data_IF_731830133481
#
_entry.id   IF_731830133481
#
_cell.length_a   1.000
_cell.length_b   1.000
_cell.length_c   1.000
_cell.angle_alpha   90.00
_cell.angle_beta   90.00
_cell.angle_gamma   90.00
#
_symmetry.space_group_name_H-M   'P 1'
#
loop_
_entity.id
_entity.type
_entity.pdbx_description
1 polymer ?
#
# COMPACT_ATOMS: atom_id res chain seq x y z
N UNK A 1 -12.08 22.02 -17.94
CA UNK A 1 -10.64 22.77 -17.29
C UNK A 1 -9.81 21.21 -17.49
N UNK A 2 -8.81 21.88 -18.14
CA UNK A 2 -7.54 20.92 -18.42
C UNK A 2 -6.93 20.01 -16.81
N UNK A 3 -6.74 18.96 -17.01
CA UNK A 3 -6.70 18.09 -15.57
C UNK A 3 -5.31 18.82 -15.11
N UNK A 4 -4.78 19.61 -14.10
CA UNK A 4 -3.42 19.60 -14.19
C UNK A 4 -2.99 18.39 -13.25
N UNK A 5 -2.08 17.33 -14.38
CA UNK A 5 -1.61 16.33 -13.90
C UNK A 5 -0.96 16.47 -12.74
N UNK A 6 -1.48 15.86 -11.88
CA UNK A 6 -1.04 15.88 -10.52
C UNK A 6 0.50 15.22 -10.52
N UNK A 7 1.47 15.85 -9.67
CA UNK A 7 3.08 15.45 -9.62
C UNK A 7 2.74 14.75 -8.53
N UNK A 8 4.12 13.96 -9.16
CA UNK A 8 4.15 12.76 -7.87
C UNK A 8 4.61 13.24 -6.95
N UNK A 9 5.34 14.34 -6.33
CA UNK A 9 5.59 14.83 -5.13
C UNK A 9 3.42 15.43 -4.27
N UNK A 10 3.02 16.00 -5.38
CA UNK A 10 1.81 16.32 -5.13
C UNK A 10 1.34 15.10 -4.61
N UNK A 11 0.74 14.05 -5.18
CA UNK A 11 -0.08 12.39 -4.44
C UNK A 11 0.59 12.19 -3.36
N UNK A 12 1.88 12.42 -3.40
CA UNK A 12 2.58 11.89 -2.18
C UNK A 12 2.15 12.73 -1.03
N UNK A 13 1.90 13.67 -0.76
CA UNK A 13 1.85 14.32 0.26
C UNK A 13 0.57 14.61 0.82
N UNK A 14 -0.42 14.53 -0.29
CA UNK A 14 -2.12 14.66 -0.83
C UNK A 14 -3.01 13.85 -1.10
N UNK A 15 -2.36 12.98 -1.86
CA UNK A 15 -3.14 11.61 -2.03
C UNK A 15 -4.01 12.09 -3.55
N UNK A 16 -4.64 11.22 -3.84
CA UNK A 16 -5.53 11.33 -5.14
C UNK A 16 -6.66 11.93 -5.07
N UNK A 17 -7.30 12.88 -3.93
CA UNK A 17 -8.69 12.99 -3.59
C UNK A 17 -9.18 13.90 -4.30
N UNK A 18 -9.83 13.83 -5.88
CA UNK A 18 -10.28 14.95 -6.87
C UNK A 18 -10.79 16.35 -6.27
N UNK A 19 -11.17 16.22 -4.80
CA UNK A 19 -11.55 17.15 -4.39
C UNK A 19 -10.30 18.58 -3.59
N UNK A 20 -9.45 18.18 -3.48
CA UNK A 20 -8.25 18.37 -3.17
C UNK A 20 -7.82 19.43 -3.66
N UNK A 21 -7.22 19.27 -5.20
CA UNK A 21 -7.69 19.71 -6.52
C UNK A 21 -7.91 21.46 -6.69
N UNK A 22 -9.44 21.27 -5.64
CA UNK A 22 -9.94 22.83 -6.10
C UNK A 22 -9.59 23.67 -5.08
N UNK A 23 -8.75 23.67 -3.81
CA UNK A 23 -8.23 24.17 -2.78
C UNK A 23 -6.54 24.56 -3.58
N UNK A 24 -6.13 25.91 -2.96
CA UNK A 24 -4.84 26.72 -3.38
C UNK A 24 -4.02 26.19 -2.45
N UNK A 25 -4.47 26.14 -1.30
CA UNK A 25 -4.03 26.67 0.01
C UNK A 25 -3.84 25.14 0.67
N UNK A 26 -2.42 24.57 1.21
CA UNK A 26 -2.36 23.63 2.16
C UNK A 26 -3.28 23.35 3.20
N UNK A 27 -3.30 24.49 3.95
CA UNK A 27 -4.34 24.92 4.89
C UNK A 27 -5.68 23.95 4.73
N UNK A 28 -6.57 24.67 3.58
CA UNK A 28 -7.69 24.25 3.23
C UNK A 28 -7.59 23.28 2.80
N UNK A 29 -6.58 22.47 2.53
CA UNK A 29 -7.05 20.86 1.75
C UNK A 29 -6.38 20.00 3.35
N UNK A 30 -5.83 20.65 3.98
CA UNK A 30 -6.37 19.78 5.79
C UNK A 30 -6.86 19.64 6.00
N UNK A 31 -8.17 21.50 6.32
CA UNK A 31 -9.15 21.25 6.75
C UNK A 31 -10.22 20.25 6.12
N UNK A 32 -10.31 20.62 4.95
CA UNK A 32 -11.13 19.58 4.29
C UNK A 32 -11.00 17.94 4.68
N UNK A 33 -9.87 17.56 4.88
CA UNK A 33 -8.82 16.20 5.19
C UNK A 33 -9.78 15.92 6.34
N UNK A 34 -9.41 16.76 7.28
CA UNK A 34 -9.62 16.58 8.86
C UNK A 34 -11.16 16.55 8.61
N UNK A 35 -12.03 17.91 8.22
CA UNK A 35 -13.88 17.23 8.20
C UNK A 35 -14.53 15.96 7.55
N UNK A 36 -13.53 15.70 5.73
CA UNK A 36 -14.15 14.38 5.23
C UNK A 36 -13.84 12.89 5.91
N UNK A 37 -12.31 12.66 6.29
CA UNK A 37 -12.30 11.69 6.71
C UNK A 37 -12.61 10.98 8.66
N UNK A 38 -12.83 12.53 9.19
CA UNK A 38 -13.36 12.27 10.84
C UNK A 38 -15.13 12.27 10.66
N UNK A 39 -15.36 13.74 10.34
CA UNK A 39 -16.72 14.03 9.95
C UNK A 39 -17.92 12.58 9.11
N UNK A 40 -17.43 12.14 8.19
CA UNK A 40 -18.03 11.56 7.04
C UNK A 40 -17.84 9.82 7.14
N UNK A 41 -16.65 9.98 7.40
CA UNK A 41 -16.51 8.42 7.84
C UNK A 41 -17.03 7.69 9.26
N UNK A 42 -17.45 8.69 10.27
CA UNK A 42 -17.65 7.95 11.32
C UNK A 42 -18.93 7.92 11.51
N UNK A 43 -19.66 9.14 10.65
CA UNK A 43 -21.01 9.06 10.60
C UNK A 43 -21.81 7.85 9.51
N UNK A 44 -20.96 7.90 8.42
CA UNK A 44 -21.28 6.68 7.60
C UNK A 44 -21.25 5.29 8.13
N UNK A 45 -19.84 4.94 8.71
CA UNK A 45 -20.28 3.75 9.47
C UNK A 45 -20.96 3.47 10.57
N UNK A 46 -21.27 4.60 11.27
CA UNK A 46 -22.16 4.90 12.07
C UNK A 46 -23.85 4.25 11.70
N UNK A 47 -23.96 4.92 10.52
CA UNK A 47 -25.59 5.12 10.05
C UNK A 47 -26.17 3.40 9.43
N UNK A 48 -24.37 2.47 8.79
CA UNK A 48 -24.78 1.28 8.87
C UNK A 48 -24.71 0.21 9.73
N UNK A 49 -25.27 1.03 11.12
CA UNK A 49 -24.99 -0.07 12.27
C UNK A 49 -24.13 -1.13 12.28
N UNK A 50 -22.97 -0.91 11.37
CA UNK A 50 -21.63 -2.14 11.51
C UNK A 50 -21.13 -1.96 12.98
N UNK A 51 -21.04 -0.74 13.92
CA UNK A 51 -20.57 -0.54 14.55
C UNK A 51 -21.30 -0.33 16.15
N UNK A 52 -21.22 -1.57 16.93
CA UNK A 52 -21.95 -1.33 18.49
C UNK A 52 -21.74 -0.26 19.19
N UNK A 53 -20.11 0.37 19.12
CA UNK A 53 -19.52 0.94 20.28
C UNK A 53 -18.72 2.09 19.20
N UNK A 54 -19.14 3.19 19.05
CA UNK A 54 -17.80 4.13 18.22
C UNK A 54 -16.44 4.45 18.81
N UNK A 55 -16.27 4.74 20.14
CA UNK A 55 -15.21 4.84 20.95
C UNK A 55 -13.78 4.00 20.69
N UNK A 56 -14.30 2.34 20.42
CA UNK A 56 -12.90 1.91 20.20
C UNK A 56 -12.59 1.98 18.75
N UNK A 57 -13.53 2.27 17.72
CA UNK A 57 -13.44 2.22 16.29
C UNK A 57 -12.45 3.19 16.31
N UNK A 58 -13.11 4.57 16.80
CA UNK A 58 -12.03 6.16 16.76
C UNK A 58 -10.81 6.04 17.36
N UNK A 59 -10.60 5.06 18.26
CA UNK A 59 -9.10 5.00 18.74
C UNK A 59 -8.63 3.71 17.44
N UNK A 60 -9.38 3.20 16.81
CA UNK A 60 -8.49 2.06 16.33
C UNK A 60 -8.21 2.91 14.72
N UNK A 61 -8.94 3.85 14.43
CA UNK A 61 -8.19 4.56 12.95
C UNK A 61 -7.33 5.45 12.90
N UNK A 62 -6.70 5.96 13.82
CA UNK A 62 -5.24 6.62 13.92
C UNK A 62 -3.79 4.98 13.94
N UNK A 63 -4.47 4.25 14.96
CA UNK A 63 -3.37 2.75 14.37
C UNK A 63 -3.44 2.00 13.52
N UNK A 64 -4.46 2.04 12.88
CA UNK A 64 -5.03 1.20 11.32
C UNK A 64 -3.62 2.26 10.28
N UNK A 65 -3.91 3.29 10.52
CA UNK A 65 -3.16 4.48 9.82
C UNK A 65 -1.98 4.57 10.10
N UNK A 66 -1.40 3.95 10.93
CA UNK A 66 -0.27 3.81 11.39
C UNK A 66 0.60 2.39 11.25
N UNK A 67 -0.32 1.90 10.84
CA UNK A 67 -0.56 0.21 10.90
C UNK A 67 -0.46 -0.02 8.95
N UNK A 68 -0.78 1.11 8.13
CA UNK A 68 -0.25 1.34 6.87
C UNK A 68 0.48 0.32 6.12
N UNK A 69 0.37 -0.92 5.30
CA UNK A 69 1.54 -0.99 4.19
C UNK A 69 2.24 -2.25 5.47
N UNK A 70 1.74 -2.10 6.87
CA UNK A 70 2.27 -2.95 7.62
C UNK A 70 1.75 -4.61 7.95
N UNK A 71 2.98 -5.62 8.52
CA UNK A 71 2.39 -7.03 8.78
C UNK A 71 1.51 -6.67 10.09
N UNK A 72 -0.01 -6.90 9.98
CA UNK A 72 -1.10 -6.67 10.95
C UNK A 72 -0.53 -7.45 11.98
N UNK A 73 -0.88 -7.23 13.38
CA UNK A 73 -0.69 -7.75 14.55
C UNK A 73 -1.61 -7.59 15.45
N UNK A 74 -2.90 -8.31 14.94
CA UNK A 74 -4.30 -7.96 15.75
C UNK A 74 -4.35 -8.12 17.13
N UNK A 75 -3.35 -8.94 17.73
CA UNK A 75 -3.44 -8.82 19.16
C UNK A 75 -2.64 -7.53 19.67
N UNK A 76 -1.80 -6.91 19.03
CA UNK A 76 -0.92 -6.07 19.18
C UNK A 76 -1.92 -4.61 19.16
N UNK A 77 -2.68 -5.20 18.58
CA UNK A 77 -3.73 -3.39 17.83
C UNK A 77 -5.22 -3.70 18.78
N UNK A 78 -5.66 -5.01 19.38
CA UNK A 78 -6.46 -5.12 20.48
C UNK A 78 -6.29 -4.63 21.71
N UNK A 79 -4.98 -4.81 21.54
CA UNK A 79 -4.40 -4.19 23.18
C UNK A 79 -4.35 -2.83 23.43
N UNK A 80 -3.94 -2.17 22.56
CA UNK A 80 -4.00 -0.61 22.08
C UNK A 80 -5.08 -0.04 22.14
N UNK A 81 -6.00 -0.41 21.17
CA UNK A 81 -7.76 -0.14 21.73
C UNK A 81 -8.65 -0.67 22.17
N UNK A 82 -8.10 -1.57 23.46
CA UNK A 82 -8.86 -2.10 24.47
C UNK A 82 -10.02 -2.59 24.05
N UNK A 83 -10.17 -3.79 23.18
CA UNK A 83 -11.15 -4.48 22.34
C UNK A 83 -10.36 -6.23 22.47
N UNK A 84 -11.39 -7.05 21.68
CA UNK A 84 -10.60 -8.28 21.46
C UNK A 84 -10.46 -8.39 19.73
N UNK A 85 -9.38 -9.07 19.51
CA UNK A 85 -8.75 -8.69 18.16
C UNK A 85 -9.99 -9.57 16.91
N UNK A 86 -10.95 -10.17 17.82
CA UNK A 86 -11.85 -10.32 16.31
C UNK A 86 -12.41 -8.66 16.31
N UNK A 87 -12.43 -8.12 17.19
CA UNK A 87 -13.15 -6.58 17.16
C UNK A 87 -12.17 -5.76 16.12
N UNK A 88 -11.29 -6.41 16.24
CA UNK A 88 -9.97 -5.59 15.37
C UNK A 88 -9.93 -5.98 13.85
N UNK A 89 -10.12 -7.42 13.52
CA UNK A 89 -10.17 -7.61 12.42
C UNK A 89 -11.78 -7.23 11.80
N UNK A 90 -12.64 -7.64 12.49
CA UNK A 90 -14.20 -7.04 11.97
C UNK A 90 -13.93 -5.53 11.23
N UNK A 91 -13.32 -4.59 12.29
CA UNK A 91 -13.04 -3.11 11.81
C UNK A 91 -12.42 -2.90 10.53
N UNK A 92 -11.05 -3.99 10.28
CA UNK A 92 -10.81 -3.50 8.93
C UNK A 92 -11.98 -4.39 7.82
N UNK A 93 -12.38 -5.32 8.02
CA UNK A 93 -13.46 -6.07 7.35
C UNK A 93 -14.17 -4.68 6.92
N UNK A 94 -14.86 -3.55 7.44
CA UNK A 94 -15.66 -2.38 7.60
C UNK A 94 -14.63 -1.73 6.65
N UNK A 95 -13.50 -1.70 6.76
CA UNK A 95 -12.77 -0.88 5.66
C UNK A 95 -12.71 -1.36 4.70
N UNK A 96 -12.63 -2.43 4.44
CA UNK A 96 -11.98 -3.12 2.93
C UNK A 96 -13.71 -3.15 2.53
N UNK A 97 -14.73 -3.34 2.98
CA UNK A 97 -16.07 -3.23 2.82
C UNK A 97 -16.73 -2.28 1.68
N UNK A 98 -16.13 -1.31 2.96
CA UNK A 98 -16.35 0.30 2.09
C UNK A 98 -15.46 0.83 1.26
N UNK A 99 -14.78 0.06 0.99
CA UNK A 99 -14.06 0.55 -0.49
C UNK A 99 -12.46 1.47 0.46
N UNK A 100 -12.69 1.77 1.40
CA UNK A 100 -11.62 2.25 2.44
C UNK A 100 -9.52 1.94 2.10
N UNK A 101 -9.90 0.60 1.70
CA UNK A 101 -8.72 0.25 2.13
C UNK A 101 -8.79 -1.74 1.38
N UNK A 102 -7.87 -2.29 1.62
CA UNK A 102 -7.99 -3.25 0.63
C UNK A 102 -6.68 -4.43 1.71
N UNK A 103 -6.77 -5.58 1.92
CA UNK A 103 -5.70 -6.76 2.74
C UNK A 103 -4.84 -6.89 1.38
N UNK A 104 -3.44 -6.94 1.45
CA UNK A 104 -2.47 -7.67 1.03
C UNK A 104 -2.14 -8.72 1.67
N UNK A 105 -2.56 -10.04 1.44
CA UNK A 105 -2.31 -11.18 1.85
C UNK A 105 -0.37 -11.53 1.72
N UNK A 106 0.13 -12.67 2.83
CA UNK A 106 1.31 -13.09 2.49
C UNK A 106 1.20 -13.72 1.16
N UNK A 107 2.40 -14.47 0.24
CA UNK A 107 2.19 -14.99 -0.43
C UNK A 107 2.42 -16.30 0.28
N UNK A 108 1.96 -17.63 -0.38
CA UNK A 108 2.49 -18.96 -0.38
C UNK A 108 1.38 -19.84 -1.21
N UNK A 109 1.99 -21.01 -1.98
CA UNK A 109 1.30 -21.62 -2.47
C UNK A 109 0.60 -22.27 -1.81
N UNK A 110 0.41 -22.75 -0.74
CA UNK A 110 -0.48 -23.35 0.32
C UNK A 110 -1.84 -22.67 0.39
N UNK A 111 -2.99 -22.31 -0.24
CA UNK A 111 -4.30 -21.52 0.30
C UNK A 111 -4.35 -21.45 2.11
N UNK A 112 -3.89 -22.85 2.58
CA UNK A 112 -4.25 -23.29 3.81
C UNK A 112 -2.92 -22.65 4.88
N UNK A 113 -1.80 -22.25 4.35
CA UNK A 113 -0.61 -21.73 4.82
C UNK A 113 -0.97 -20.07 4.60
N UNK A 114 -1.04 -19.62 3.16
CA UNK A 114 -1.72 -18.04 3.27
C UNK A 114 -2.67 -18.08 4.12
N UNK A 115 -3.90 -18.45 4.30
CA UNK A 115 -4.70 -17.77 5.50
C UNK A 115 -4.56 -17.84 6.89
N UNK A 116 -3.29 -18.87 7.31
CA UNK A 116 -2.53 -18.66 8.73
C UNK A 116 -1.67 -17.67 8.65
N UNK A 117 -1.04 -16.80 8.06
CA UNK A 117 -0.47 -15.67 7.95
C UNK A 117 -1.18 -14.29 8.18
N UNK A 118 -0.63 -13.59 8.77
CA UNK A 118 -1.03 -12.29 8.71
C UNK A 118 -0.74 -11.77 7.73
N UNK A 119 -2.09 -10.90 7.03
CA UNK A 119 -2.04 -10.01 5.81
C UNK A 119 -1.27 -9.12 6.58
N UNK A 120 -0.83 -7.41 5.23
CA UNK A 120 -0.80 -5.98 5.25
C UNK A 120 -2.38 -5.33 5.35
N UNK A 121 -2.47 -4.33 5.76
CA UNK A 121 -3.55 -3.70 4.76
C UNK A 121 -2.87 -2.09 4.50
N UNK A 122 -3.46 -1.77 3.39
CA UNK A 122 -3.59 -0.58 2.90
C UNK A 122 -5.06 0.37 2.53
N UNK A 123 -4.61 1.93 3.16
CA UNK A 123 -5.48 2.49 2.50
C UNK A 123 -5.55 2.89 1.05
N UNK A 124 -6.76 3.09 0.47
CA UNK A 124 -7.08 2.82 -0.70
C UNK A 124 -6.18 4.60 -1.60
N UNK A 125 -5.97 5.05 -0.36
CA UNK A 125 -5.56 6.66 -1.04
C UNK A 125 -4.68 7.44 0.35
N UNK A 126 -3.78 7.31 -0.20
CA UNK A 126 -2.87 8.26 0.75
C UNK A 126 -3.79 9.84 2.10
N UNK A 127 -4.35 10.19 1.29
CA UNK A 127 -5.22 11.08 1.82
C UNK A 127 -6.09 10.56 3.03
N UNK A 128 -6.24 9.67 3.00
CA UNK A 128 -7.09 9.24 4.29
C UNK A 128 -6.02 8.42 5.10
N UNK A 129 -5.04 7.89 5.01
CA UNK A 129 -4.08 7.49 6.05
C UNK A 129 -3.39 8.81 6.79
N UNK A 130 -3.51 10.10 5.82
CA UNK A 130 -2.68 11.32 6.54
C UNK A 130 -3.62 12.03 7.12
N UNK A 131 -4.91 11.72 6.93
CA UNK A 131 -5.98 12.22 7.96
C UNK A 131 -6.38 11.63 9.58
N UNK A 132 -6.31 10.21 9.09
CA UNK A 132 -6.18 9.48 10.45
C UNK A 132 -4.74 9.73 11.42
N UNK A 133 -3.77 9.99 10.33
CA UNK A 133 -2.41 9.79 11.46
C UNK A 133 -2.69 11.67 12.05
N UNK A 134 -3.37 12.27 11.60
CA UNK A 134 -3.92 13.72 12.18
C UNK A 134 -2.13 14.41 11.51
N UNK A 135 -1.40 13.88 10.54
CA UNK A 135 0.03 14.42 9.97
C UNK A 135 0.00 14.95 9.26
N UNK A 136 0.18 16.75 8.86
CA UNK A 136 -0.50 16.84 7.84
C UNK A 136 1.54 18.06 7.40
N UNK A 137 2.58 17.56 8.09
CA UNK A 137 3.81 17.91 7.78
C UNK A 137 4.33 17.30 6.12
N UNK A 138 4.54 18.33 5.52
CA UNK A 138 4.93 18.00 4.32
C UNK A 138 5.90 16.71 4.42
N UNK A 139 6.22 16.33 3.16
CA UNK A 139 7.18 14.73 2.92
C UNK A 139 8.48 15.47 2.60
N UNK A 140 9.45 15.34 3.18
CA UNK A 140 11.28 16.00 2.69
C UNK A 140 11.74 14.63 1.93
N UNK A 141 11.54 14.76 0.32
CA UNK A 141 11.94 13.91 -0.39
C UNK A 141 13.33 13.10 -0.64
N UNK A 142 13.24 11.75 -0.71
CA UNK A 142 14.34 10.65 -0.57
C UNK A 142 14.58 10.66 1.12
N UNK A 143 13.46 10.79 2.21
CA UNK A 143 13.59 10.27 3.23
C UNK A 143 12.97 8.98 3.32
N UNK A 144 13.13 8.69 4.74
CA UNK A 144 12.03 7.11 4.73
C UNK A 144 10.93 7.18 4.65
N UNK A 145 10.52 8.37 5.35
CA UNK A 145 8.40 9.02 4.97
C UNK A 145 8.14 8.88 3.93
N UNK A 146 9.27 9.31 3.08
CA UNK A 146 9.11 9.69 1.49
C UNK A 146 8.58 8.52 0.60
N UNK A 147 9.77 7.29 1.26
CA UNK A 147 10.15 6.06 0.94
C UNK A 147 8.65 5.40 0.98
N UNK A 148 7.98 5.08 2.14
CA UNK A 148 6.82 4.58 3.00
C UNK A 148 5.57 4.99 1.62
N UNK A 149 5.46 6.71 2.11
CA UNK A 149 4.62 7.26 0.87
C UNK A 149 4.60 6.86 -0.56
N UNK A 150 5.55 6.65 -1.17
CA UNK A 150 6.10 6.10 -2.26
C UNK A 150 5.95 4.94 -2.86
N UNK A 151 6.07 3.68 -1.88
CA UNK A 151 5.24 2.11 -1.85
C UNK A 151 3.71 2.57 -1.44
N UNK A 152 3.27 2.89 -0.58
CA UNK A 152 1.88 2.94 -0.19
C UNK A 152 1.13 3.56 -1.56
N UNK A 153 1.64 4.51 -2.51
CA UNK A 153 1.06 5.09 -3.46
C UNK A 153 1.12 4.21 -4.55
N UNK A 154 2.02 3.86 -5.35
CA UNK A 154 2.48 2.74 -5.99
C UNK A 154 1.73 1.16 -5.72
N UNK A 155 1.48 0.69 -4.37
CA UNK A 155 0.57 -0.34 -4.60
C UNK A 155 -0.76 -0.26 -4.41
N UNK A 156 -1.18 0.83 -4.53
CA UNK A 156 -2.34 1.78 -4.62
C UNK A 156 -2.47 1.90 -5.91
N UNK A 157 -1.79 2.28 -6.46
CA UNK A 157 -2.25 2.38 -8.15
C UNK A 157 -2.42 0.90 -8.72
N UNK A 158 -0.76 0.34 -8.53
CA UNK A 158 -0.82 -1.26 -8.90
C UNK A 158 -2.54 -1.70 -8.69
N UNK A 159 -2.96 -1.95 -7.59
CA UNK A 159 -4.34 -2.58 -6.97
C UNK A 159 -5.15 -1.81 -7.89
N UNK A 160 -5.94 -0.63 -7.72
CA UNK A 160 -6.85 -0.09 -8.70
C UNK A 160 -6.66 0.09 -10.10
N UNK A 161 -5.32 -0.07 -10.91
CA UNK A 161 -5.58 -0.66 -12.22
C UNK A 161 -5.44 -2.26 -12.71
N UNK A 162 -5.12 -3.17 -11.93
CA UNK A 162 -5.37 -4.03 -11.85
C UNK A 162 -6.62 -4.68 -11.69
N UNK A 163 -7.24 -4.04 -10.80
CA UNK A 163 -8.92 -3.62 -10.79
C UNK A 163 -9.51 -2.62 -12.11
N UNK A 164 -9.39 -2.19 -12.47
CA UNK A 164 -9.72 -1.45 -13.59
C UNK A 164 -9.22 -2.04 -14.81
N UNK A 165 -8.63 -2.52 -15.25
CA UNK A 165 -8.22 -3.08 -16.36
C UNK A 165 -8.68 -4.79 -16.50
N UNK A 166 -9.34 -4.97 -15.37
CA UNK A 166 -9.49 -6.84 -15.00
C UNK A 166 -8.36 -7.53 -15.47
N UNK A 167 -7.05 -6.98 -15.22
CA UNK A 167 -5.76 -7.96 -15.44
C UNK A 167 -6.20 -9.64 -14.25
N UNK A 168 -6.94 -9.44 -13.20
CA UNK A 168 -7.11 -10.86 -12.70
C UNK A 168 -5.92 -11.13 -11.70
N UNK A 169 -4.73 -10.63 -11.95
CA UNK A 169 -3.57 -10.19 -11.23
C UNK A 169 -3.77 -10.45 -9.41
N UNK A 170 -3.19 -11.92 -8.34
CA UNK A 170 -3.43 -12.10 -7.16
C UNK A 170 -1.95 -11.65 -6.53
N UNK A 171 -2.14 -10.37 -6.03
CA UNK A 171 -1.44 -9.79 -4.99
C UNK A 171 -1.01 -10.22 -4.04
N UNK A 172 0.14 -10.43 -3.52
CA UNK A 172 0.33 -10.73 -2.15
C UNK A 172 1.81 -9.66 -1.59
N UNK A 173 2.53 -10.79 -0.40
CA UNK A 173 3.79 -9.66 -0.36
C UNK A 173 4.28 -10.92 0.32
N UNK A 174 5.91 -11.15 0.45
CA UNK A 174 6.68 -12.09 1.33
C UNK A 174 7.30 -11.59 2.46
N UNK A 175 7.66 -12.10 3.64
CA UNK A 175 8.22 -12.22 4.49
C UNK A 175 8.96 -13.85 4.26
N UNK A 176 10.29 -13.20 4.63
CA UNK A 176 11.13 -14.49 4.83
C UNK A 176 11.41 -15.15 6.65
N UNK A 177 12.08 -15.83 6.51
CA UNK A 177 11.93 -16.29 8.36
C UNK A 177 13.39 -15.25 8.66
N UNK A 178 14.39 -14.95 7.85
CA UNK A 178 15.35 -14.44 7.81
C UNK A 178 14.84 -12.76 8.25
N UNK A 179 13.76 -12.22 8.15
CA UNK A 179 13.13 -11.02 8.21
C UNK A 179 13.52 -10.43 7.03
N UNK A 180 13.80 -11.23 5.87
CA UNK A 180 13.56 -10.08 4.44
C UNK A 180 12.30 -10.10 3.67
N UNK A 181 12.03 -9.19 3.25
CA UNK A 181 10.84 -8.55 2.61
C UNK A 181 10.86 -8.71 1.02
N UNK A 182 9.66 -8.85 0.35
CA UNK A 182 9.69 -8.58 -0.95
C UNK A 182 8.22 -7.87 -0.69
N UNK A 183 8.33 -6.36 -1.32
CA UNK A 183 7.31 -5.74 -1.17
C UNK A 183 5.50 -6.28 -2.06
N UNK A 184 6.17 -6.75 -3.07
CA UNK A 184 4.52 -7.59 -3.88
C UNK A 184 5.46 -8.88 -4.71
N UNK A 185 4.68 -9.42 -4.89
CA UNK A 185 4.50 -10.08 -5.76
C UNK A 185 2.93 -10.81 -6.49
N UNK A 186 2.91 -10.53 -7.82
CA UNK A 186 2.23 -10.50 -8.30
C UNK A 186 2.44 -11.92 -9.20
N UNK A 187 0.89 -12.97 -9.32
CA UNK A 187 0.60 -13.92 -9.74
C UNK A 187 -0.40 -13.90 -10.96
N UNK A 188 -0.10 -13.98 -11.95
CA UNK A 188 -0.78 -13.81 -13.19
C UNK A 188 -1.93 -14.87 -13.09
N UNK A 189 -3.09 -15.05 -14.04
CA UNK A 189 -4.12 -16.44 -14.23
C UNK A 189 -3.29 -16.82 -14.97
N UNK A 190 -2.23 -17.04 -15.80
CA UNK A 190 -1.31 -18.10 -16.65
C UNK A 190 0.10 -18.67 -15.17
N UNK A 191 -0.06 -18.04 -13.70
CA UNK A 191 0.49 -18.76 -13.37
C UNK A 191 2.15 -18.36 -12.73
N UNK A 192 2.29 -17.23 -13.93
CA UNK A 192 3.99 -16.54 -13.96
C UNK A 192 3.66 -16.16 -12.64
N UNK A 193 5.11 -15.74 -11.78
CA UNK A 193 5.00 -14.94 -11.10
C UNK A 193 6.27 -13.81 -11.03
N UNK A 194 5.49 -12.13 -10.82
CA UNK A 194 6.55 -11.21 -10.76
C UNK A 194 6.61 -11.27 -9.28
N UNK A 195 8.46 -10.81 -8.64
CA UNK A 195 8.72 -10.94 -7.55
C UNK A 195 8.76 -9.11 -7.93
N UNK A 196 8.49 -8.60 -6.59
CA UNK A 196 8.66 -6.43 -7.12
C UNK A 196 9.21 -6.17 -6.01
N UNK A 197 10.42 -5.30 -5.69
CA UNK A 197 10.62 -4.58 -4.43
C UNK A 197 10.36 -3.05 -5.02
N UNK A 198 10.16 -2.20 -4.09
CA UNK A 198 9.48 -0.56 -4.42
C UNK A 198 10.85 0.16 -3.60
N UNK A 199 11.55 1.01 -4.32
CA UNK A 199 12.23 1.96 -3.87
C UNK A 199 12.27 3.41 -4.24
N UNK A 200 12.45 4.25 -3.22
CA UNK A 200 12.00 5.53 -3.20
C UNK A 200 13.18 6.46 -4.12
N UNK A 201 14.14 5.20 -4.32
CA UNK A 201 16.09 6.13 -4.87
C UNK A 201 16.04 6.79 -5.95
N UNK A 202 16.44 7.65 -6.72
CA UNK A 202 16.78 8.13 -7.64
C UNK A 202 18.25 7.27 -8.06
N UNK A 203 18.75 6.90 -7.55
CA UNK A 203 20.34 5.69 -7.81
C UNK A 203 19.83 4.74 -7.38
N UNK A 204 19.53 3.23 -7.86
CA UNK A 204 19.44 1.88 -7.35
C UNK A 204 20.86 1.28 -7.79
N UNK A 205 21.33 0.91 -6.91
CA UNK A 205 22.40 -0.17 -7.31
C UNK A 205 22.56 -1.91 -6.43
N UNK A 206 23.52 -2.23 -6.50
CA UNK A 206 23.65 -3.79 -6.34
C UNK A 206 23.34 -4.41 -5.03
N UNK A 207 23.22 -3.60 -3.70
CA UNK A 207 22.35 -3.96 -2.63
C UNK A 207 21.04 -3.63 -2.17
N UNK A 208 20.17 -3.00 -3.29
CA UNK A 208 18.95 -2.89 -3.84
C UNK A 208 18.44 -4.13 -3.94
N UNK A 209 19.18 -4.86 -4.72
CA UNK A 209 18.34 -5.97 -5.27
C UNK A 209 18.68 -7.23 -4.83
N UNK A 210 19.38 -7.30 -3.46
CA UNK A 210 20.03 -8.25 -2.90
C UNK A 210 19.32 -9.23 -2.53
N UNK A 211 18.10 -8.60 -1.83
CA UNK A 211 16.91 -9.77 -1.53
C UNK A 211 16.28 -10.44 -2.56
N UNK A 212 15.78 -9.20 -3.61
CA UNK A 212 15.55 -10.47 -4.45
C UNK A 212 16.26 -11.01 -5.42
N UNK A 213 17.50 -11.27 -5.35
CA UNK A 213 18.60 -12.20 -6.36
C UNK A 213 18.36 -13.46 -5.23
N UNK A 214 18.80 -13.17 -4.25
CA UNK A 214 18.47 -14.46 -2.89
C UNK A 214 17.37 -15.16 -3.37
N UNK A 215 16.02 -14.41 -3.42
CA UNK A 215 14.92 -15.35 -3.37
C UNK A 215 14.55 -15.87 -4.99
N UNK A 216 15.03 -15.30 -6.01
CA UNK A 216 15.08 -15.96 -7.77
C UNK A 216 16.15 -16.86 -7.80
N UNK A 217 17.48 -16.31 -7.28
CA UNK A 217 18.71 -17.54 -7.46
C UNK A 217 18.24 -19.05 -6.68
N UNK A 218 17.73 -18.64 -5.21
CA UNK A 218 17.30 -19.94 -4.62
C UNK A 218 16.16 -21.05 -4.86
N UNK A 219 15.52 -20.18 -5.93
CA UNK A 219 14.06 -21.14 -6.39
C UNK A 219 13.81 -21.39 -7.68
N UNK A 220 15.14 -21.37 -8.66
CA UNK A 220 14.67 -21.18 -10.42
C UNK A 220 13.71 -22.39 -10.65
N UNK A 221 12.40 -21.20 -10.56
CA UNK A 221 11.56 -21.71 -11.08
C UNK A 221 11.12 -21.11 -11.94
N UNK A 222 11.39 -21.85 -13.45
CA UNK A 222 11.56 -21.72 -14.77
C UNK A 222 10.60 -20.34 -14.96
N UNK A 223 9.62 -19.69 -14.43
CA UNK A 223 9.11 -18.84 -14.92
C UNK A 223 8.77 -17.70 -13.97
N UNK A 224 9.92 -17.45 -13.21
CA UNK A 224 9.74 -16.34 -12.31
C UNK A 224 10.62 -14.76 -13.04
N UNK A 225 10.15 -13.78 -12.86
CA UNK A 225 10.65 -12.34 -12.65
C UNK A 225 10.41 -11.58 -11.65
N UNK A 226 11.87 -11.20 -11.75
CA UNK A 226 12.21 -9.87 -10.59
C UNK A 226 12.50 -8.67 -11.10
N UNK A 227 11.87 -7.79 -10.52
CA UNK A 227 11.58 -6.04 -10.81
C UNK A 227 11.92 -5.55 -9.93
N UNK A 228 12.67 -4.26 -10.08
CA UNK A 228 12.75 -3.11 -9.09
C UNK A 228 11.76 -1.93 -9.40
N UNK A 229 10.84 -1.37 -8.83
CA UNK A 229 10.72 -0.27 -9.30
C UNK A 229 11.25 0.88 -8.72
N UNK A 230 11.55 1.86 -9.52
CA UNK A 230 12.19 3.20 -8.63
C UNK A 230 12.07 4.74 -9.30
N UNK A 231 12.25 5.52 -8.81
CA UNK A 231 12.35 6.88 -8.87
C UNK A 231 14.10 7.11 -9.56
N UNK A 232 14.95 6.10 -9.87
CA UNK A 232 16.11 6.13 -11.06
C UNK A 232 15.33 6.16 -12.40
N UNK A 233 16.03 7.25 -12.76
CA UNK A 233 15.27 7.21 -14.54
C UNK A 233 16.01 5.91 -15.31
N UNK A 234 16.78 5.82 -15.02
CA UNK A 234 17.83 4.66 -15.56
C UNK A 234 17.58 3.27 -15.48
N UNK A 235 17.09 2.96 -16.62
CA UNK A 235 16.59 1.49 -16.22
C UNK A 235 18.13 0.80 -16.59
N UNK A 236 17.83 -0.25 -15.83
CA UNK A 236 19.33 -1.10 -15.67
C UNK A 236 19.08 -2.65 -15.10
N UNK A 237 19.83 -3.63 -15.51
CA UNK A 237 19.38 -4.99 -14.99
C UNK A 237 20.88 -5.35 -14.38
N UNK A 238 20.44 -5.22 -12.93
CA UNK A 238 21.75 -5.89 -11.33
C UNK A 238 21.44 -7.07 -11.76
N UNK A 239 22.13 -8.22 -12.13
CA UNK A 239 22.12 -10.02 -12.10
C UNK A 239 20.96 -10.49 -12.64
N UNK A 240 20.07 -11.03 -11.86
CA UNK A 240 18.24 -11.25 -12.39
C UNK A 240 17.63 -10.13 -12.59
N UNK A 241 17.70 -9.30 -11.62
CA UNK A 241 16.81 -8.15 -11.62
C UNK A 241 16.85 -6.68 -12.38
N UNK A 242 15.23 -6.55 -13.10
CA UNK A 242 15.58 -5.60 -14.09
C UNK A 242 14.90 -4.44 -13.49
N UNK A 243 15.96 -3.41 -12.62
CA UNK A 243 15.51 -2.00 -11.96
C UNK A 243 15.28 -1.08 -13.30
N UNK A 244 13.71 -0.73 -12.78
CA UNK A 244 13.15 0.02 -14.19
C UNK A 244 12.22 1.63 -13.23
N UNK A 245 12.27 2.87 -13.93
CA UNK A 245 11.50 3.65 -13.19
C UNK A 245 10.25 3.30 -13.48
N UNK A 246 9.32 3.89 -11.88
CA UNK A 246 8.19 3.10 -11.95
C UNK A 246 7.26 3.27 -13.03
N UNK A 247 7.02 4.12 -13.83
CA UNK A 247 5.87 4.32 -14.94
C UNK A 247 6.45 2.78 -16.01
N UNK A 248 7.49 2.95 -16.23
CA UNK A 248 7.71 1.72 -16.87
C UNK A 248 7.37 0.29 -16.75
N UNK A 249 7.77 0.47 -15.73
CA UNK A 249 7.24 -0.89 -14.28
C UNK A 249 5.78 -1.03 -14.68
N UNK A 250 4.97 0.09 -14.20
CA UNK A 250 3.61 -0.21 -14.79
C UNK A 250 2.90 -0.31 -16.08
N UNK A 251 3.90 -0.14 -17.23
CA UNK A 251 3.87 0.08 -18.39
C UNK A 251 3.94 -1.76 -18.84
N UNK A 252 4.65 -2.24 -18.31
CA UNK A 252 5.51 -3.47 -18.30
C UNK A 252 4.51 -4.99 -17.92
N UNK A 253 3.61 -3.79 -16.95
CA UNK A 253 2.41 -5.18 -15.96
C UNK A 253 1.37 -4.88 -16.80
N UNK A 254 1.22 -4.04 -17.98
CA UNK A 254 -0.12 -3.56 -18.40
C UNK A 254 -0.75 -2.49 -17.86
N UNK A 255 -0.31 -2.13 -16.50
CA UNK A 255 -0.95 -1.28 -15.95
C UNK A 255 -1.12 0.48 -15.74
N UNK A 256 -0.59 0.74 -16.91
CA UNK A 256 -0.35 1.99 -16.99
C UNK A 256 -1.64 2.92 -17.56
#
# INVERSE_FOLDING_TARGET
MPQKLQTLDYVLNWGGLPQLLQYSKNSDREEYLRAYVYTYLEKEIQAEQWIKKLEPFRKFLPIAAQMNGKILNFEKIAKDVLVDSKTIKNYYEILEDTLLGFYLPAFDESIRKQIRKAPKFYFIDRSLQRALEKNFEPLAKQTGAWGVAFEHWLMTEIYKMNVYKKRNYELSYIMTKSNKEIDLVLRKPNKELIFIEIKSKNTVNEDDCKTLESFVGSKSKSKSKAYLFSTDPISKKIGSVHCLYWQKGLDILGLS
#
